data_IF_264313885845
#
_entry.id   IF_264313885845
#
_cell.length_a   1.000
_cell.length_b   1.000
_cell.length_c   1.000
_cell.angle_alpha   90.00
_cell.angle_beta   90.00
_cell.angle_gamma   90.00
#
_symmetry.space_group_name_H-M   'P 1'
#
loop_
_entity.id
_entity.type
_entity.pdbx_description
1 polymer ?
#
# COMPACT_ATOMS: atom_id res chain seq x y z
N UNK A 1 5.45 10.46 -7.17
CA UNK A 1 4.93 9.56 -6.89
C UNK A 1 5.75 8.21 -7.31
N UNK A 2 6.32 7.22 -6.43
CA UNK A 2 6.45 5.29 -6.87
C UNK A 2 5.35 4.38 -6.66
N UNK A 3 5.13 3.56 -7.37
CA UNK A 3 5.34 2.76 -7.16
C UNK A 3 5.54 1.81 -7.80
N UNK A 4 5.25 -0.14 -7.50
CA UNK A 4 5.47 -1.13 -7.92
C UNK A 4 5.12 -1.43 -9.46
N UNK A 5 5.22 -2.24 -10.25
CA UNK A 5 4.68 -2.32 -11.53
C UNK A 5 3.41 -3.71 -11.60
N UNK A 6 3.32 -4.56 -9.89
CA UNK A 6 2.35 -5.21 -10.04
C UNK A 6 1.60 -4.38 -8.83
N UNK A 7 0.61 -3.55 -9.14
CA UNK A 7 -0.31 -2.51 -8.48
C UNK A 7 -0.91 -2.56 -9.88
N UNK A 8 -2.61 -2.71 -8.86
CA UNK A 8 -3.97 -2.49 -9.65
C UNK A 8 -4.89 -1.16 -9.14
N UNK A 9 -4.72 -0.24 -10.05
CA UNK A 9 -5.66 0.92 -9.55
C UNK A 9 -6.83 0.42 -10.10
N UNK A 10 -8.20 0.52 -9.08
CA UNK A 10 -9.69 0.52 -9.26
C UNK A 10 -10.30 1.48 -9.34
N UNK A 11 -9.74 2.47 -7.85
CA UNK A 11 -10.47 4.10 -7.87
C UNK A 11 -9.08 5.04 -7.78
N UNK A 12 -9.24 6.18 -7.68
CA UNK A 12 -8.48 7.14 -7.77
C UNK A 12 -7.72 6.96 -6.19
N UNK A 13 -6.85 6.55 -5.73
CA UNK A 13 -6.16 6.56 -4.48
C UNK A 13 -5.91 8.17 -3.78
N UNK A 14 -5.75 8.89 -4.93
CA UNK A 14 -5.31 10.29 -4.36
C UNK A 14 -6.28 10.73 -3.15
N UNK A 15 -7.80 10.64 -3.24
CA UNK A 15 -8.64 10.46 -2.61
C UNK A 15 -8.76 10.47 -1.14
N UNK A 16 -8.09 9.57 -0.88
CA UNK A 16 -7.18 8.65 0.62
C UNK A 16 -5.91 9.48 0.90
N UNK A 17 -5.53 10.35 0.25
CA UNK A 17 -4.12 11.03 0.89
C UNK A 17 -4.61 12.40 1.52
N UNK A 18 -3.52 12.61 2.50
CA UNK A 18 -4.07 13.64 3.13
C UNK A 18 -3.31 14.80 2.83
N UNK A 19 -3.63 15.99 2.38
CA UNK A 19 -2.45 17.19 2.04
C UNK A 19 -1.75 17.69 3.18
N UNK A 20 -1.76 17.17 3.97
CA UNK A 20 -0.96 17.38 5.36
C UNK A 20 0.04 16.23 5.77
N UNK A 21 -0.03 15.35 5.06
CA UNK A 21 1.07 14.43 4.62
C UNK A 21 2.13 15.07 4.18
N UNK A 22 3.46 14.94 4.11
CA UNK A 22 4.85 15.20 3.55
C UNK A 22 5.24 14.12 2.51
N UNK A 23 4.73 13.09 3.39
CA UNK A 23 5.22 11.57 2.67
C UNK A 23 3.50 10.21 3.15
N UNK A 24 3.13 9.62 2.16
CA UNK A 24 2.25 8.64 1.84
C UNK A 24 2.92 7.41 0.96
N UNK A 25 2.64 6.49 2.17
CA UNK A 25 2.95 5.05 1.76
C UNK A 25 1.51 3.98 2.30
N UNK A 26 1.48 2.91 1.31
CA UNK A 26 0.38 1.76 1.70
C UNK A 26 1.29 1.31 2.59
N UNK A 27 0.53 0.03 3.45
CA UNK A 27 1.11 -0.16 4.60
C UNK A 27 0.65 -2.51 4.20
N UNK A 28 1.84 -2.87 4.91
CA UNK A 28 1.91 -4.16 5.05
C UNK A 28 0.43 -4.58 5.95
N UNK A 29 0.74 -4.11 7.34
CA UNK A 29 0.26 -4.20 8.46
C UNK A 29 -0.72 -2.58 8.91
N UNK A 30 -1.80 -2.49 8.84
CA UNK A 30 -2.45 -1.18 9.39
C UNK A 30 -2.77 -1.37 10.99
N UNK A 31 -2.68 -0.26 11.95
CA UNK A 31 -3.15 -0.91 13.38
C UNK A 31 -4.41 0.51 13.36
N UNK A 32 -4.92 0.90 12.55
CA UNK A 32 -6.60 1.96 12.80
C UNK A 32 -6.15 3.40 12.81
N UNK A 33 -4.68 3.80 13.50
CA UNK A 33 -4.61 5.30 13.03
C UNK A 33 -2.97 5.38 11.83
N UNK A 34 -3.90 6.51 10.93
CA UNK A 34 -2.79 6.44 9.80
C UNK A 34 -1.70 7.42 10.00
N UNK A 35 -1.61 7.90 11.51
CA UNK A 35 0.02 8.24 11.09
C UNK A 35 0.50 7.81 12.79
N UNK A 36 0.05 6.35 13.09
CA UNK A 36 0.77 5.50 13.88
C UNK A 36 2.39 5.24 13.14
N UNK A 37 3.21 5.43 14.17
CA UNK A 37 4.57 5.09 13.84
C UNK A 37 4.41 3.50 13.70
N UNK A 38 3.60 2.82 14.30
CA UNK A 38 3.49 1.13 14.47
C UNK A 38 3.14 0.69 13.64
N UNK A 39 2.51 1.20 12.15
CA UNK A 39 2.23 0.92 11.00
C UNK A 39 3.42 0.40 10.19
N UNK A 40 3.24 -1.07 9.16
CA UNK A 40 4.36 -1.45 8.71
C UNK A 40 4.26 -1.00 7.63
N UNK A 41 5.22 -0.47 6.43
CA UNK A 41 4.88 0.42 5.75
C UNK A 41 5.36 -0.73 4.27
N UNK A 42 4.76 -0.15 3.32
CA UNK A 42 4.86 -1.11 2.19
C UNK A 42 4.99 -0.07 0.65
N UNK A 43 6.91 -0.13 0.48
CA UNK A 43 6.67 1.09 -0.05
C UNK A 43 6.37 0.73 -1.99
N UNK A 44 6.00 -0.34 -2.29
CA UNK A 44 5.55 -0.57 -3.14
C UNK A 44 4.38 0.75 -3.96
N UNK A 45 3.79 1.57 -2.68
CA UNK A 45 3.56 2.33 -2.81
C UNK A 45 3.44 3.90 -2.41
N UNK A 46 4.17 4.68 -2.89
CA UNK A 46 5.09 5.92 -2.25
C UNK A 46 4.65 6.85 -2.76
N UNK A 47 4.24 8.10 -1.87
CA UNK A 47 4.01 9.23 -2.45
C UNK A 47 4.71 10.68 -1.79
N UNK A 48 5.36 11.16 -2.36
CA UNK A 48 6.12 12.34 -1.21
C UNK A 48 6.13 13.74 -1.77
N UNK A 49 5.23 14.46 -1.48
CA UNK A 49 5.63 16.15 -1.29
C UNK A 49 6.52 16.72 -1.26
N UNK A 50 6.77 17.38 -3.08
CA UNK A 50 8.46 18.13 -3.23
C UNK A 50 8.38 19.18 -2.30
N UNK A 51 9.24 18.69 -1.17
CA UNK A 51 9.85 20.14 -0.11
C UNK A 51 11.37 20.06 0.26
N UNK A 52 12.26 20.61 0.67
CA UNK A 52 13.33 20.46 1.74
C UNK A 52 13.29 19.48 2.57
N UNK A 53 12.33 19.30 3.08
CA UNK A 53 12.16 18.27 4.54
C UNK A 53 11.65 16.54 3.50
N UNK A 54 11.19 16.60 2.98
CA UNK A 54 11.35 15.24 2.39
C UNK A 54 12.54 14.97 1.25
N UNK A 55 13.60 15.97 0.98
CA UNK A 55 14.23 15.14 0.06
C UNK A 55 15.30 15.23 1.18
N UNK A 56 15.58 15.74 2.60
CA UNK A 56 16.19 15.49 3.43
C UNK A 56 15.68 14.09 4.13
N UNK A 57 14.54 13.56 3.93
CA UNK A 57 14.23 12.28 4.91
C UNK A 57 14.73 11.26 3.59
N UNK A 58 14.17 11.52 2.40
CA UNK A 58 14.76 10.58 1.57
C UNK A 58 16.46 10.35 1.57
N UNK A 59 17.42 11.45 1.84
CA UNK A 59 19.10 11.56 1.90
C UNK A 59 19.21 10.38 3.33
N UNK A 60 18.33 10.88 4.55
CA UNK A 60 18.85 10.22 5.74
C UNK A 60 18.55 8.78 5.48
N UNK A 61 17.55 8.49 5.12
CA UNK A 61 16.37 6.94 4.49
C UNK A 61 17.87 6.23 3.84
N UNK A 62 18.44 7.13 2.42
CA UNK A 62 19.46 6.31 1.53
C UNK A 62 20.63 6.07 2.49
N UNK A 63 20.75 6.69 3.45
CA UNK A 63 22.40 6.63 4.26
C UNK A 63 22.07 5.75 5.20
N UNK A 64 21.24 5.80 5.98
CA UNK A 64 20.26 4.57 6.96
C UNK A 64 20.47 2.85 6.27
N UNK A 65 20.91 2.91 4.95
CA UNK A 65 21.33 1.42 4.28
C UNK A 65 22.81 1.08 4.79
N UNK A 66 23.16 2.05 5.30
CA UNK A 66 24.75 1.70 5.67
C UNK A 66 24.65 1.12 6.67
N UNK A 67 23.87 1.66 7.61
CA UNK A 67 23.52 0.61 9.03
C UNK A 67 23.05 -0.47 9.05
N UNK A 68 22.39 -1.10 8.00
CA UNK A 68 21.42 -2.33 8.25
C UNK A 68 21.53 -2.61 7.11
N UNK A 69 23.16 -3.99 7.27
CA UNK A 69 23.37 -4.09 5.61
C UNK A 69 22.36 -5.31 5.77
N UNK A 70 21.95 -5.60 4.41
CA UNK A 70 21.09 -7.32 4.12
C UNK A 70 19.85 -6.52 3.93
N UNK A 71 19.33 -5.69 4.73
CA UNK A 71 17.75 -5.12 4.80
C UNK A 71 17.38 -4.43 3.20
N UNK A 72 16.03 -4.51 2.75
CA UNK A 72 16.10 -3.52 1.45
C UNK A 72 15.39 -2.46 1.88
N UNK A 73 15.49 -1.05 1.07
CA UNK A 73 14.61 -0.17 1.30
C UNK A 73 13.49 0.00 2.31
N UNK A 74 12.55 -0.81 2.49
CA UNK A 74 11.48 -0.80 2.88
C UNK A 74 11.67 -1.39 4.51
N UNK A 75 11.97 -1.89 4.71
CA UNK A 75 12.69 -2.73 6.00
C UNK A 75 13.81 -1.48 6.23
N UNK A 76 14.72 -0.52 6.04
CA UNK A 76 14.83 0.03 6.60
C UNK A 76 14.10 1.44 6.87
N UNK A 77 13.88 1.89 5.76
CA UNK A 77 12.08 2.57 7.01
C UNK A 77 11.76 2.00 7.56
N UNK A 78 11.27 0.91 8.05
CA UNK A 78 10.81 0.77 9.04
C UNK A 78 11.26 0.68 10.41
N UNK A 79 12.50 0.77 10.45
CA UNK A 79 13.87 0.86 11.22
C UNK A 79 13.72 2.49 11.58
N UNK A 80 13.65 3.55 10.81
CA UNK A 80 14.35 5.08 10.81
C UNK A 80 12.67 6.07 10.71
N UNK A 81 11.77 5.18 10.38
CA UNK A 81 10.14 5.89 10.57
C UNK A 81 10.38 6.55 11.77
N UNK A 82 10.32 6.37 12.97
CA UNK A 82 10.18 7.14 14.11
C UNK A 82 10.89 7.70 14.28
N UNK A 83 12.28 7.97 14.25
CA UNK A 83 13.46 8.61 14.24
C UNK A 83 13.25 9.88 12.51
N UNK A 84 12.65 9.67 11.87
CA UNK A 84 12.72 10.62 10.85
C UNK A 84 10.89 11.50 11.15
N UNK A 85 9.99 10.97 11.67
CA UNK A 85 8.81 11.26 12.25
C UNK A 85 9.50 12.70 13.45
N UNK A 86 10.36 12.22 14.62
CA UNK A 86 10.52 12.76 15.84
C UNK A 86 11.38 13.32 16.14
N UNK A 87 12.25 13.63 14.94
CA UNK A 87 14.07 14.44 14.86
C UNK A 87 14.00 15.14 13.35
N UNK A 88 12.79 14.88 12.09
CA UNK A 88 12.84 15.78 11.19
C UNK A 88 11.35 16.29 11.06
N UNK A 89 10.65 16.17 12.14
CA UNK A 89 9.36 16.35 11.62
C UNK A 89 8.15 15.94 10.60
N UNK A 90 8.73 14.84 10.03
CA UNK A 90 8.34 14.28 9.21
C UNK A 90 7.01 13.91 9.30
N UNK A 91 5.88 13.68 8.33
CA UNK A 91 4.73 13.81 9.03
C UNK A 91 4.40 12.56 7.55
N UNK A 92 4.31 11.48 7.91
CA UNK A 92 4.46 10.32 7.44
C UNK A 92 2.46 9.61 7.25
N UNK A 93 1.86 9.80 6.33
CA UNK A 93 0.32 9.12 6.26
C UNK A 93 0.53 7.34 5.87
N UNK A 94 0.30 6.46 6.75
CA UNK A 94 -0.13 5.17 5.86
C UNK A 94 -1.43 5.13 5.58
N UNK A 95 -1.69 4.52 4.73
CA UNK A 95 -2.81 3.93 4.04
C UNK A 95 -3.08 2.77 4.48
N UNK A 96 -4.21 2.50 5.00
CA UNK A 96 -5.56 1.62 5.51
C UNK A 96 -5.25 0.54 4.86
N UNK A 97 -5.34 -0.79 4.62
CA UNK A 97 -5.49 -2.24 3.86
C UNK A 97 -6.92 -2.59 3.42
N UNK A 98 -7.79 -2.01 3.89
CA UNK A 98 -9.52 -1.86 3.62
C UNK A 98 -9.17 -1.40 1.92
N UNK A 99 -8.56 0.09 1.85
CA UNK A 99 -8.35 0.81 0.78
C UNK A 99 -7.65 0.42 -0.35
N UNK A 100 -5.89 0.40 0.36
CA UNK A 100 -5.06 -0.01 -0.07
C UNK A 100 -4.56 -1.28 -0.03
N UNK A 101 -5.50 -2.60 -0.82
CA UNK A 101 -5.23 -3.52 -0.31
C UNK A 101 -4.14 -4.40 -0.90
N UNK A 102 -3.57 -5.20 -0.34
CA UNK A 102 -2.15 -6.56 -0.97
C UNK A 102 -2.55 -7.78 -0.57
N UNK A 103 -2.25 -8.37 -1.20
CA UNK A 103 -2.53 -10.11 -1.15
C UNK A 103 -2.15 -10.65 -0.01
N UNK A 104 -0.86 -10.24 0.75
CA UNK A 104 -1.14 -10.34 2.27
C UNK A 104 -1.98 -9.98 3.18
N UNK A 105 -3.06 -9.52 2.54
CA UNK A 105 -4.43 -8.93 4.04
C UNK A 105 -5.09 -9.97 3.03
N UNK A 106 -6.14 -9.82 4.33
CA UNK A 106 -7.62 -10.44 5.06
C UNK A 106 -8.67 -9.78 4.37
N UNK A 107 -8.87 -8.65 4.19
CA UNK A 107 -10.13 -7.81 4.05
C UNK A 107 -10.40 -7.64 2.57
N UNK A 108 -11.53 -8.18 2.11
CA UNK A 108 -11.67 -8.46 0.95
C UNK A 108 -13.03 -7.84 0.71
N UNK A 109 -13.26 -6.54 0.14
CA UNK A 109 -14.21 -5.74 0.00
C UNK A 109 -14.39 -4.95 -1.28
N UNK A 110 -14.94 -5.23 -2.58
CA UNK A 110 -14.48 -4.02 -3.71
C UNK A 110 -15.14 -2.84 -3.50
N UNK A 111 -16.14 -3.02 -2.40
CA UNK A 111 -16.75 -1.62 -2.11
C UNK A 111 -16.04 -0.88 -1.69
N UNK A 112 -14.95 -0.98 -0.51
CA UNK A 112 -13.62 -0.36 -0.68
C UNK A 112 -12.37 0.17 -1.33
N UNK A 113 -12.56 -0.73 -1.76
CA UNK A 113 -10.99 -1.02 -2.90
C UNK A 113 -10.87 0.09 -3.52
N UNK A 114 -9.13 0.52 -3.61
CA UNK A 114 -8.70 1.48 -4.56
C UNK A 114 -7.79 1.19 -5.13
N UNK A 115 -6.68 0.01 -4.32
CA UNK A 115 -5.73 -0.14 -5.48
C UNK A 115 -5.28 -2.06 -4.82
N UNK A 116 -4.71 -2.45 -5.56
CA UNK A 116 -4.43 -3.90 -5.27
C UNK A 116 -2.83 -4.04 -5.50
N UNK A 117 -2.21 -4.65 -4.61
CA UNK A 117 -0.72 -5.14 -4.89
C UNK A 117 -0.69 -6.46 -4.59
N UNK A 118 0.25 -6.94 -5.51
CA UNK A 118 0.58 -8.57 -5.50
C UNK A 118 1.81 -8.88 -4.84
N UNK A 119 1.76 -7.81 -3.75
CA UNK A 119 2.72 -8.49 -2.55
C UNK A 119 2.30 -9.61 -1.71
N UNK A 120 3.38 -10.49 -1.12
CA UNK A 120 3.44 -11.34 -0.69
C UNK A 120 3.07 -12.78 -1.54
N UNK A 121 3.29 -12.30 -2.84
CA UNK A 121 3.58 -13.35 -4.01
C UNK A 121 5.04 -13.72 -4.99
N UNK A 122 5.31 -14.26 -5.16
CA UNK A 122 6.80 -14.70 -5.65
C UNK A 122 6.15 -15.13 -7.03
N UNK A 123 7.42 -14.53 -8.49
CA UNK A 123 7.02 -15.39 -9.15
C UNK A 123 6.29 -14.29 -10.39
N UNK A 124 6.41 -13.69 -11.61
CA UNK A 124 5.45 -12.85 -12.75
C UNK A 124 4.52 -13.73 -13.00
N UNK A 125 4.73 -15.21 -13.23
CA UNK A 125 3.53 -15.68 -13.92
C UNK A 125 2.50 -15.67 -12.63
N UNK A 126 2.67 -16.10 -11.56
CA UNK A 126 1.61 -16.23 -10.29
C UNK A 126 0.69 -14.52 -9.81
N UNK A 127 1.99 -13.56 -9.92
CA UNK A 127 1.34 -12.73 -10.18
C UNK A 127 0.66 -11.94 -11.24
N UNK A 128 0.91 -11.97 -12.55
CA UNK A 128 0.04 -11.97 -13.82
C UNK A 128 -0.96 -12.59 -13.48
N UNK A 129 -1.20 -14.25 -13.24
CA UNK A 129 -2.71 -14.90 -12.89
C UNK A 129 -3.50 -14.29 -12.01
N UNK A 130 -3.49 -14.03 -10.97
CA UNK A 130 -3.87 -13.08 -9.73
C UNK A 130 -4.19 -12.09 -9.82
N UNK A 131 -3.62 -11.34 -10.26
CA UNK A 131 -3.78 -10.00 -10.58
C UNK A 131 -4.76 -9.83 -11.98
N UNK A 132 -5.08 -10.84 -12.92
CA UNK A 132 -5.89 -11.22 -14.14
C UNK A 132 -7.11 -11.60 -13.76
N UNK A 133 -7.07 -12.76 -12.36
CA UNK A 133 -8.46 -13.52 -11.77
C UNK A 133 -9.21 -11.74 -11.34
N UNK A 134 -8.03 -11.07 -10.47
CA UNK A 134 -9.17 -9.94 -9.40
C UNK A 134 -9.37 -9.03 -10.33
N UNK A 135 -9.05 -8.55 -12.13
CA UNK A 135 -9.37 -7.59 -12.70
C UNK A 135 -10.50 -8.58 -13.16
N UNK A 136 -10.67 -9.74 -13.84
CA UNK A 136 -12.04 -10.30 -14.27
C UNK A 136 -13.39 -10.10 -12.78
N UNK A 137 -12.90 -10.39 -11.95
CA UNK A 137 -14.16 -9.94 -10.66
C UNK A 137 -14.59 -8.79 -10.44
N UNK A 138 -13.40 -7.69 -10.76
CA UNK A 138 -13.96 -6.25 -10.39
C UNK A 138 -14.39 -5.94 -11.40
N UNK A 139 -14.60 -6.58 -12.87
CA UNK A 139 -15.73 -6.23 -14.23
C UNK A 139 -16.69 -6.54 -13.80
N UNK A 140 -16.66 -8.22 -13.25
CA UNK A 140 -18.01 -8.89 -13.27
C UNK A 140 -18.53 -7.67 -11.83
N UNK A 141 -18.37 -6.99 -10.84
CA UNK A 141 -18.41 -6.40 -9.91
C UNK A 141 -19.02 -4.82 -10.54
N UNK A 142 -18.62 -4.57 -11.15
CA UNK A 142 -18.97 -3.20 -12.32
C UNK A 142 -19.91 -3.02 -12.63
N UNK A 143 -20.23 -4.49 -13.28
CA UNK A 143 -20.99 -4.53 -13.85
C UNK A 143 -22.86 -5.15 -12.79
N UNK A 144 -22.82 -5.58 -11.98
CA UNK A 144 -23.66 -5.11 -10.57
C UNK A 144 -24.66 -4.22 -10.43
N UNK A 145 -25.88 -4.54 -10.21
CA UNK A 145 -26.73 -2.99 -9.85
C UNK A 145 -26.03 -2.40 -8.80
N UNK A 146 -26.42 -1.21 -7.98
CA UNK A 146 -26.18 -0.43 -6.49
C UNK A 146 -27.28 -1.26 -5.51
N UNK A 147 -28.31 -1.90 -5.82
CA UNK A 147 -28.84 -2.65 -5.07
C UNK A 147 -28.24 -3.81 -5.08
N UNK A 148 -27.53 -4.23 -5.48
CA UNK A 148 -26.95 -5.70 -5.44
C UNK A 148 -25.35 -5.61 -4.41
N UNK A 149 -24.64 -4.52 -4.86
CA UNK A 149 -23.45 -3.68 -4.30
C UNK A 149 -23.82 -3.48 -2.55
N UNK A 150 -24.90 -3.02 -2.34
CA UNK A 150 -25.09 -2.47 -1.03
C UNK A 150 -25.83 -3.57 0.12
N UNK A 151 -26.16 -4.35 -0.76
CA UNK A 151 -26.31 -5.74 0.35
C UNK A 151 -25.16 -5.87 1.17
N UNK A 152 -24.08 -5.92 1.06
CA UNK A 152 -23.11 -6.21 1.96
C UNK A 152 -21.76 -6.29 1.12
N UNK A 153 -20.64 -6.92 1.58
CA UNK A 153 -19.17 -6.99 1.18
C UNK A 153 -19.01 -8.05 -0.28
N UNK A 154 -19.04 -7.11 -1.30
CA UNK A 154 -18.65 -8.10 -2.38
C UNK A 154 -16.92 -8.64 -2.30
N UNK A 155 -17.22 -9.86 -2.23
CA UNK A 155 -15.66 -10.02 -1.95
C UNK A 155 -14.72 -10.93 -3.17
N UNK A 156 -13.22 -10.43 -3.07
CA UNK A 156 -12.65 -11.34 -4.64
C UNK A 156 -11.66 -12.82 -4.07
N UNK A 157 -11.55 -13.56 -5.14
CA UNK A 157 -11.28 -15.19 -4.31
C UNK A 157 -9.62 -15.10 -4.51
N UNK A 158 -9.09 -14.02 -4.70
CA UNK A 158 -8.02 -13.95 -4.93
C UNK A 158 -7.32 -13.67 -3.57
N UNK A 159 -6.14 -14.31 -3.38
CA UNK A 159 -5.34 -14.98 -4.35
C UNK A 159 -5.29 -16.31 -4.04
N UNK A 160 -4.93 -16.97 -5.50
CA UNK A 160 -5.45 -18.19 -5.98
C UNK A 160 -4.40 -19.18 -5.39
N UNK A 161 -3.21 -18.60 -6.40
CA UNK A 161 -1.93 -19.72 -7.00
C UNK A 161 -0.82 -18.46 -6.45
N UNK A 162 -0.93 -17.60 -5.52
CA UNK A 162 0.31 -16.68 -4.86
C UNK A 162 -0.34 -17.29 -3.35
N UNK A 163 0.06 -18.50 -2.95
CA UNK A 163 0.25 -19.01 -2.15
C UNK A 163 1.34 -18.99 -1.16
N UNK A 164 1.25 -18.41 0.40
CA UNK A 164 2.55 -18.42 1.04
C UNK A 164 2.65 -20.04 2.10
#
# INVERSE_FOLDING_TARGET
>A
MVQDVDILWFRNPFERMSVAAHMVTSSDFFFGDPYSPMNLPNTGFLYAKSSRRTVGAFEAWRRARESFPGKHEQQVLNEIKVELVSTRGLRIQFLDTDHNAGFCNNTRDFNTLYTMHANCCVGLGAKLHDLGNLLREWRAYRSMDEGERSRGPVRWKVPGICIH
#
